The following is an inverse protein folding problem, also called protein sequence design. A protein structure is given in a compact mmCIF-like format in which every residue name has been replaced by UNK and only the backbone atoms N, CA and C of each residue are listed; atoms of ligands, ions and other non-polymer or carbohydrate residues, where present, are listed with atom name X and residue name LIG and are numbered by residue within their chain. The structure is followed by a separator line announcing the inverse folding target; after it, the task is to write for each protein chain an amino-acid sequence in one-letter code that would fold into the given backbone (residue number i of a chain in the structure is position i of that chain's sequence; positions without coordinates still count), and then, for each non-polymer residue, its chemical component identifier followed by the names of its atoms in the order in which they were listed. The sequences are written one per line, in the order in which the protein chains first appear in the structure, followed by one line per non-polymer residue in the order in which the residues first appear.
data_IF_397714550954
#
_entry.id   IF_397714550954
#
_cell.length_a   1.000
_cell.length_b   1.000
_cell.length_c   1.000
_cell.angle_alpha   90.00
_cell.angle_beta   90.00
_cell.angle_gamma   90.00
#
_symmetry.space_group_name_H-M   'P 1'
#
loop_
_entity.id
_entity.type
_entity.pdbx_description
1 polymer ?
#
# COMPACT_ATOMS: atom_id res chain seq x y z
N UNK A 1 29.63 -23.48 -12.96
CA UNK A 1 30.05 -24.34 -11.61
C UNK A 1 28.88 -24.08 -10.54
N UNK A 2 28.81 -25.19 -9.69
CA UNK A 2 27.20 -25.69 -9.21
C UNK A 2 28.04 -25.71 -7.61
N UNK A 3 27.57 -24.25 -6.62
CA UNK A 3 27.79 -24.50 -5.20
C UNK A 3 26.65 -25.13 -4.34
N UNK A 4 26.81 -25.93 -3.83
CA UNK A 4 26.10 -26.66 -2.87
C UNK A 4 26.43 -26.32 -1.20
N UNK A 5 25.61 -25.63 -0.60
CA UNK A 5 25.61 -25.38 0.88
C UNK A 5 24.39 -25.59 1.64
N UNK A 6 24.51 -26.17 3.15
CA UNK A 6 23.35 -25.75 3.99
C UNK A 6 22.94 -24.58 4.59
N UNK A 7 21.46 -23.82 4.19
CA UNK A 7 21.84 -22.43 4.55
C UNK A 7 21.23 -22.63 6.15
N UNK A 8 21.67 -21.84 6.86
CA UNK A 8 21.58 -21.85 8.52
C UNK A 8 20.71 -21.84 8.52
N UNK A 9 19.79 -21.98 10.21
CA UNK A 9 18.84 -21.80 10.81
C UNK A 9 18.46 -20.11 10.79
N UNK A 10 17.09 -20.20 10.77
CA UNK A 10 16.57 -19.30 11.25
C UNK A 10 15.79 -19.35 12.71
N UNK A 11 16.68 -17.85 13.65
CA UNK A 11 16.32 -18.19 14.96
C UNK A 11 14.53 -17.40 15.17
N UNK A 12 15.06 -15.98 14.11
CA UNK A 12 13.70 -15.38 14.24
C UNK A 12 13.47 -14.86 12.85
N UNK A 13 12.10 -14.46 12.49
CA UNK A 13 11.70 -13.85 11.45
C UNK A 13 11.84 -12.47 11.67
N UNK A 14 12.16 -11.54 11.05
CA UNK A 14 12.04 -9.90 11.23
C UNK A 14 11.64 -9.67 9.70
N UNK A 15 10.24 -9.02 9.72
CA UNK A 15 9.56 -7.88 8.13
C UNK A 15 11.00 -6.90 8.25
N UNK A 16 10.51 -6.21 9.22
CA UNK A 16 12.15 -4.76 8.82
C UNK A 16 12.52 -4.82 9.89
N UNK A 17 13.95 -4.61 10.18
CA UNK A 17 14.86 -4.76 8.83
C UNK A 17 14.41 -6.12 8.51
N UNK A 18 14.69 -6.94 7.14
CA UNK A 18 14.77 -8.10 6.49
C UNK A 18 16.28 -8.27 7.01
N UNK A 19 15.69 -9.89 7.40
CA UNK A 19 17.00 -10.68 8.04
C UNK A 19 17.69 -11.07 6.57
N UNK A 20 19.09 -11.12 6.33
CA UNK A 20 19.98 -11.96 5.22
C UNK A 20 21.19 -12.32 5.98
N UNK A 21 21.44 -13.69 5.20
CA UNK A 21 22.34 -14.07 5.48
C UNK A 21 23.63 -14.22 4.43
N UNK A 22 24.69 -14.69 4.33
CA UNK A 22 25.94 -14.46 3.27
C UNK A 22 25.70 -16.08 2.73
N UNK A 23 25.01 -15.95 1.49
CA UNK A 23 25.04 -17.36 0.80
C UNK A 23 26.38 -17.85 0.20
N UNK A 24 26.58 -16.65 -0.38
CA UNK A 24 27.81 -17.12 -1.22
C UNK A 24 29.26 -15.48 -0.48
N UNK A 25 30.35 -16.19 -0.64
CA UNK A 25 31.21 -15.33 -0.51
C UNK A 25 32.48 -16.17 -1.41
N UNK A 26 33.03 -15.02 -2.22
CA UNK A 26 34.02 -15.14 -3.20
C UNK A 26 35.62 -14.46 -2.92
N UNK A 27 36.64 -15.28 -2.10
CA UNK A 27 37.90 -15.06 -2.34
C UNK A 27 39.13 -15.28 -3.04
N UNK A 28 39.33 -14.25 -3.44
CA UNK A 28 40.70 -14.75 -4.49
C UNK A 28 42.01 -15.05 -3.36
N UNK A 29 42.70 -16.23 -3.62
CA UNK A 29 43.91 -16.51 -2.89
C UNK A 29 44.83 -16.72 -3.73
N UNK A 30 45.97 -15.97 -2.95
CA UNK A 30 47.28 -16.02 -3.93
C UNK A 30 48.33 -17.23 -3.39
N UNK A 31 49.14 -17.60 -3.90
CA UNK A 31 50.18 -18.25 -3.23
C UNK A 31 51.39 -17.07 -2.91
N UNK A 32 51.13 -17.29 -1.20
CA UNK A 32 51.85 -16.65 -0.28
C UNK A 32 50.94 -16.19 0.84
N UNK A 33 49.78 -16.83 0.86
CA UNK A 33 48.48 -16.35 2.11
C UNK A 33 48.34 -15.21 1.82
N UNK A 34 47.88 -14.36 1.17
CA UNK A 34 47.28 -13.43 0.79
C UNK A 34 45.68 -13.66 0.48
N UNK A 35 44.60 -13.40 1.21
CA UNK A 35 43.11 -13.71 0.22
C UNK A 35 42.51 -12.19 0.45
N UNK A 36 42.15 -12.10 -0.78
CA UNK A 36 40.60 -10.82 -0.77
C UNK A 36 39.53 -11.44 -0.90
N UNK A 37 38.22 -10.46 -0.43
CA UNK A 37 37.03 -11.28 -0.69
C UNK A 37 37.12 -10.16 -2.48
N UNK A 38 36.46 -10.77 -3.23
CA UNK A 38 36.09 -9.70 -4.14
C UNK A 38 34.59 -9.76 -4.01
N UNK A 39 33.51 -10.52 -3.78
CA UNK A 39 32.29 -10.11 -3.60
C UNK A 39 31.86 -11.04 -2.55
N UNK A 40 30.93 -10.55 -2.06
CA UNK A 40 29.38 -11.28 -0.95
C UNK A 40 28.56 -11.02 -1.66
N UNK A 41 27.78 -12.47 -1.56
CA UNK A 41 26.15 -12.31 -1.97
C UNK A 41 25.36 -12.72 -0.62
N UNK A 42 24.72 -11.92 -0.59
CA UNK A 42 23.63 -11.61 0.93
C UNK A 42 22.10 -12.06 0.25
N UNK A 43 21.50 -13.34 0.64
CA UNK A 43 19.98 -13.52 0.68
C UNK A 43 19.32 -13.90 1.57
N UNK A 44 18.03 -14.23 1.44
CA UNK A 44 16.96 -13.91 2.80
C UNK A 44 16.85 -15.65 3.23
N UNK A 45 16.46 -15.55 4.43
CA UNK A 45 15.79 -16.66 4.81
C UNK A 45 14.17 -17.24 4.19
N UNK A 46 13.62 -17.83 3.72
CA UNK A 46 12.26 -18.00 3.45
C UNK A 46 11.89 -19.20 3.23
N UNK A 47 10.80 -19.83 3.73
CA UNK A 47 9.88 -20.73 3.47
C UNK A 47 8.95 -20.29 2.51
N UNK A 48 8.26 -21.61 1.91
CA UNK A 48 7.12 -21.08 1.19
C UNK A 48 6.24 -19.87 1.38
N UNK A 49 6.11 -20.73 2.99
CA UNK A 49 4.80 -19.68 3.65
C UNK A 49 4.98 -18.33 4.21
N UNK A 50 6.08 -18.31 4.77
CA UNK A 50 6.61 -16.85 5.16
C UNK A 50 6.69 -15.73 3.43
N UNK A 51 7.73 -16.46 2.57
CA UNK A 51 7.31 -15.56 1.33
C UNK A 51 6.10 -15.09 0.98
N UNK A 52 4.71 -16.05 1.06
CA UNK A 52 3.75 -15.62 0.84
C UNK A 52 3.42 -14.83 1.45
N UNK A 53 3.75 -14.75 3.21
CA UNK A 53 3.32 -13.57 3.56
C UNK A 53 3.93 -12.35 3.96
N UNK A 54 5.41 -12.14 3.75
CA UNK A 54 5.87 -11.32 3.60
C UNK A 54 6.09 -10.31 2.56
N UNK A 55 5.47 -11.45 0.90
CA UNK A 55 4.57 -10.57 -0.50
C UNK A 55 3.25 -10.16 -0.26
N UNK A 56 2.48 -10.62 1.02
CA UNK A 56 1.12 -10.25 1.73
C UNK A 56 1.59 -8.76 2.39
N UNK A 57 2.59 -8.83 3.10
CA UNK A 57 2.85 -7.36 3.61
C UNK A 57 3.59 -6.08 2.74
N UNK A 58 3.90 -7.19 2.25
CA UNK A 58 4.22 -5.60 0.94
C UNK A 58 3.24 -5.27 -0.30
N UNK A 59 2.56 -5.94 -0.27
CA UNK A 59 1.20 -5.53 -0.83
C UNK A 59 0.56 -4.36 -0.01
N UNK A 60 0.29 -5.18 1.05
CA UNK A 60 -0.52 -4.06 2.24
C UNK A 60 0.04 -2.92 2.71
N UNK A 61 1.49 -3.04 2.59
CA UNK A 61 2.25 -1.62 2.71
C UNK A 61 2.29 -0.53 1.42
N UNK A 62 2.22 -1.16 0.37
CA UNK A 62 1.85 -0.21 -0.41
C UNK A 62 1.13 0.29 -0.71
N UNK A 63 -0.29 -0.57 -0.52
CA UNK A 63 -1.98 -0.16 -0.94
C UNK A 63 -1.83 1.13 0.51
N UNK A 64 -1.19 0.83 1.47
CA UNK A 64 -1.68 2.03 2.72
C UNK A 64 -0.96 3.10 2.04
N UNK A 65 0.74 3.28 1.30
CA UNK A 65 1.21 4.26 0.77
C UNK A 65 0.52 5.06 0.14
N UNK A 66 0.00 4.41 -0.72
CA UNK A 66 -0.31 4.51 -2.15
C UNK A 66 -2.18 5.30 -1.86
N UNK A 67 -2.60 4.96 -1.18
CA UNK A 67 -3.84 5.97 -0.08
C UNK A 67 -3.65 7.13 0.40
N UNK A 68 -4.55 8.03 -0.39
CA UNK A 68 -4.62 9.74 0.03
C UNK A 68 -5.68 9.51 0.94
N UNK A 69 -6.36 8.69 1.31
CA UNK A 69 -7.51 8.96 2.31
C UNK A 69 -7.39 8.23 3.96
N UNK A 70 -7.85 8.60 4.90
CA UNK A 70 -7.11 7.91 6.06
C UNK A 70 -6.98 6.53 6.54
N UNK A 71 -6.12 5.84 6.11
CA UNK A 71 -5.10 4.55 6.30
C UNK A 71 -5.32 4.05 7.90
N UNK A 72 -5.93 4.79 9.10
CA UNK A 72 -5.86 4.11 10.36
C UNK A 72 -5.77 2.86 10.80
N UNK A 73 -7.06 2.79 9.97
CA UNK A 73 -7.70 1.12 10.22
C UNK A 73 -6.99 0.30 9.70
N UNK A 74 -6.25 0.03 8.41
CA UNK A 74 -5.44 -0.45 7.25
C UNK A 74 -3.71 -0.81 8.41
N UNK A 75 -3.51 0.45 8.84
CA UNK A 75 -1.88 0.63 9.35
C UNK A 75 -2.07 -0.41 11.05
N UNK A 76 -3.23 -0.31 11.61
CA UNK A 76 -3.56 -1.58 12.72
C UNK A 76 -3.37 -3.29 12.13
N UNK A 77 -4.45 -3.35 11.22
CA UNK A 77 -4.40 -4.09 10.57
C UNK A 77 -3.32 -4.76 9.93
N UNK A 78 -2.25 -4.06 9.74
CA UNK A 78 -0.85 -4.00 8.86
C UNK A 78 0.10 -4.59 10.07
N UNK A 79 -0.11 -3.76 11.28
CA UNK A 79 0.87 -3.67 12.21
C UNK A 79 0.58 -5.19 13.05
N UNK A 80 -0.75 -5.93 12.51
CA UNK A 80 -1.06 -6.85 13.54
C UNK A 80 -0.56 -8.10 12.40
N UNK A 81 -0.67 -7.97 11.44
CA UNK A 81 0.29 -8.56 10.03
C UNK A 81 2.05 -8.95 10.50
N UNK A 82 2.47 -7.89 10.81
CA UNK A 82 3.59 -7.94 10.66
C UNK A 82 4.05 -9.02 12.83
N UNK A 83 3.46 -8.46 13.32
CA UNK A 83 3.13 -9.18 14.49
C UNK A 83 3.11 -10.93 14.67
N UNK A 84 2.13 -11.03 13.57
CA UNK A 84 1.99 -12.46 13.06
C UNK A 84 3.07 -13.22 13.06
N UNK A 85 3.99 -12.29 11.84
CA UNK A 85 4.71 -12.82 10.58
C UNK A 85 6.01 -12.74 11.39
N UNK A 86 6.52 -12.04 12.49
CA UNK A 86 7.45 -12.22 13.40
C UNK A 86 7.19 -13.55 14.36
N UNK A 87 5.60 -13.79 14.80
CA UNK A 87 5.44 -14.38 15.44
C UNK A 87 5.44 -16.29 15.03
N UNK A 88 5.93 -16.39 13.65
CA UNK A 88 5.93 -17.21 12.52
C UNK A 88 4.60 -18.24 12.50
N UNK A 89 3.34 -16.92 12.58
CA UNK A 89 2.15 -17.24 11.96
C UNK A 89 1.65 -16.66 10.84
N UNK A 90 2.44 -17.29 9.64
CA UNK A 90 2.04 -16.94 8.43
C UNK A 90 0.91 -16.96 7.78
N UNK A 91 0.42 -17.82 8.08
CA UNK A 91 -1.75 -18.01 7.52
C UNK A 91 -1.94 -16.86 7.75
N UNK A 92 -1.80 -16.71 9.47
CA UNK A 92 -2.31 -15.48 9.85
C UNK A 92 -1.80 -14.23 9.28
N UNK A 93 -0.70 -14.02 9.46
CA UNK A 93 0.15 -12.82 8.67
C UNK A 93 -0.62 -12.26 6.93
N UNK A 94 -0.82 -13.17 6.79
CA UNK A 94 -1.40 -13.17 5.27
C UNK A 94 -2.83 -12.74 5.09
N UNK A 95 -3.87 -13.45 5.88
CA UNK A 95 -5.31 -12.60 6.43
C UNK A 95 -5.61 -11.20 6.69
N UNK A 96 -4.56 -11.31 7.84
CA UNK A 96 -4.01 -9.29 8.52
C UNK A 96 -4.05 -8.96 7.00
N UNK A 97 -2.70 -8.80 6.67
CA UNK A 97 -2.66 -7.90 5.28
C UNK A 97 -3.10 -8.31 4.36
N UNK A 98 -4.04 -9.20 4.10
CA UNK A 98 -4.81 -9.24 3.10
C UNK A 98 -6.32 -7.74 3.16
N UNK A 99 -6.45 -8.04 4.79
CA UNK A 99 -7.60 -7.61 5.33
C UNK A 99 -6.96 -5.76 5.44
N UNK A 100 -5.31 -5.63 5.54
CA UNK A 100 -5.16 -4.09 5.75
C UNK A 100 -5.37 -3.27 3.81
N UNK A 101 -5.07 -4.24 3.46
CA UNK A 101 -4.95 -4.02 1.98
C UNK A 101 -6.59 -3.34 1.54
N UNK A 102 -7.57 -4.51 1.78
CA UNK A 102 -8.63 -3.83 1.26
C UNK A 102 -9.42 -2.60 2.19
N UNK A 103 -8.80 -2.27 3.63
CA UNK A 103 -9.24 -1.32 4.11
C UNK A 103 -8.80 -0.34 3.86
N UNK A 104 -7.51 -0.09 3.17
CA UNK A 104 -6.68 0.97 2.11
C UNK A 104 -7.46 1.16 1.13
N UNK A 105 -7.96 -0.17 -0.12
CA UNK A 105 -8.17 0.07 -0.71
C UNK A 105 -9.84 1.02 -0.51
N UNK A 106 -10.90 0.29 0.07
CA UNK A 106 -11.58 0.83 0.68
C UNK A 106 -11.96 2.21 1.00
N UNK A 107 -11.07 2.62 2.09
CA UNK A 107 -11.12 4.67 2.64
C UNK A 107 -10.78 5.11 1.05
N UNK A 108 -9.92 4.47 0.19
CA UNK A 108 -9.48 5.73 -0.71
C UNK A 108 -10.59 5.58 -1.64
N UNK A 109 -11.43 4.50 -2.13
CA UNK A 109 -12.92 4.44 -3.19
C UNK A 109 -13.92 5.47 -2.51
N UNK A 110 -13.88 5.71 -0.81
CA UNK A 110 -15.06 6.74 -0.13
C UNK A 110 -14.52 7.44 -0.19
N UNK A 111 -13.31 8.10 -0.28
CA UNK A 111 -13.11 9.17 -1.00
C UNK A 111 -13.32 9.62 -2.09
N UNK A 112 -13.09 8.90 -3.10
CA UNK A 112 -13.18 9.15 -4.76
C UNK A 112 -14.78 9.78 -4.59
N UNK A 113 -15.66 8.62 -3.82
CA UNK A 113 -17.21 8.66 -4.22
C UNK A 113 -17.45 9.91 -3.45
N UNK A 114 -16.99 10.29 -2.08
CA UNK A 114 -17.44 11.65 -1.88
C UNK A 114 -17.12 12.99 -2.80
N UNK A 115 -15.83 12.69 -2.74
CA UNK A 115 -15.13 13.87 -3.69
C UNK A 115 -16.50 13.95 -5.12
N UNK A 116 -16.60 13.28 -6.02
CA UNK A 116 -17.74 12.91 -6.73
C UNK A 116 -18.97 13.37 -6.30
N UNK A 117 -19.66 13.28 -4.99
CA UNK A 117 -20.75 13.81 -4.71
C UNK A 117 -20.58 15.53 -4.02
N UNK A 118 -20.01 15.42 -4.29
CA UNK A 118 -19.34 17.03 -3.70
C UNK A 118 -19.37 17.85 -5.52
N UNK A 119 -18.75 17.74 -6.28
CA UNK A 119 -18.26 17.96 -7.15
C UNK A 119 -20.31 18.16 -8.29
N UNK A 120 -20.98 16.83 -7.72
CA UNK A 120 -22.26 16.80 -8.53
C UNK A 120 -23.24 17.53 -7.79
N UNK A 121 -23.09 17.82 -6.39
CA UNK A 121 -24.05 18.88 -5.62
C UNK A 121 -23.58 20.11 -6.10
N UNK A 122 -22.78 20.55 -5.83
CA UNK A 122 -22.05 22.03 -6.52
C UNK A 122 -22.67 22.03 -7.64
N UNK A 123 -22.37 21.63 -8.83
CA UNK A 123 -22.83 21.20 -9.86
C UNK A 123 -24.77 21.71 -10.22
N UNK A 124 -25.67 21.30 -9.60
CA UNK A 124 -27.03 20.97 -9.35
C UNK A 124 -27.24 22.79 -8.68
N UNK A 125 -26.53 23.02 -7.82
CA UNK A 125 -26.93 24.57 -6.96
C UNK A 125 -26.22 25.37 -8.43
N UNK A 126 -25.66 25.59 -8.76
CA UNK A 126 -24.95 26.70 -9.81
C UNK A 126 -26.06 26.27 -11.39
N UNK A 127 -26.85 25.44 -11.72
CA UNK A 127 -27.64 25.07 -12.56
C UNK A 127 -29.04 25.62 -11.95
N UNK A 128 -29.25 25.32 -11.01
CA UNK A 128 -30.66 25.85 -9.66
C UNK A 128 -30.45 27.13 -9.54
N UNK A 129 -29.18 27.88 -9.83
CA UNK A 129 -29.09 29.39 -9.20
C UNK A 129 -29.27 29.93 -10.82
N UNK A 130 -28.98 29.57 -12.18
CA UNK A 130 -28.62 29.93 -13.70
C UNK A 130 -30.18 30.57 -13.90
N UNK A 131 -30.74 29.15 -13.55
CA UNK A 131 -32.19 28.67 -14.20
C UNK A 131 -33.10 29.87 -13.26
N UNK A 132 -32.82 29.66 -11.96
CA UNK A 132 -33.73 30.74 -10.96
C UNK A 132 -33.63 32.12 -11.48
N UNK A 133 -32.09 32.31 -11.25
CA UNK A 133 -32.07 33.59 -12.44
C UNK A 133 -32.66 33.72 -13.43
N UNK A 134 -32.31 33.54 -14.27
CA UNK A 134 -32.82 33.40 -15.83
C UNK A 134 -34.56 33.62 -15.71
N UNK A 135 -35.28 32.66 -14.77
CA UNK A 135 -37.23 32.96 -15.01
C UNK A 135 -37.22 33.73 -14.06
N UNK A 136 -36.61 34.68 -13.20
CA UNK A 136 -37.04 35.86 -12.47
C UNK A 136 -36.38 36.89 -12.75
N UNK A 137 -35.68 37.43 -13.92
CA UNK A 137 -35.20 38.17 -14.83
C UNK A 137 -35.64 38.16 -16.29
N UNK A 138 -36.76 37.29 -16.67
CA UNK A 138 -37.66 36.81 -17.15
C UNK A 138 -38.97 37.25 -16.67
N UNK A 139 -39.39 37.47 -15.62
CA UNK A 139 -41.01 37.86 -15.19
C UNK A 139 -40.79 39.00 -14.44
N UNK A 140 -39.50 39.97 -14.66
CA UNK A 140 -39.28 41.17 -14.56
C UNK A 140 -39.89 42.04 -15.72
N UNK A 141 -39.08 41.30 -17.14
CA UNK A 141 -39.65 41.82 -18.55
C UNK A 141 -40.83 42.08 -18.69
N UNK A 142 -41.87 40.93 -18.42
CA UNK A 142 -43.72 40.98 -18.78
C UNK A 142 -44.44 42.22 -17.84
N UNK A 143 -43.68 42.88 -16.70
CA UNK A 143 -44.37 43.90 -16.23
C UNK A 143 -43.98 45.34 -16.64
N UNK A 144 -43.33 45.34 -17.80
CA UNK A 144 -43.35 46.22 -19.00
C UNK A 144 -44.32 47.10 -19.45
N UNK A 145 -44.68 45.77 -19.80
CA UNK A 145 -45.75 45.54 -21.24
C UNK A 145 -47.03 45.98 -21.30
N UNK A 146 -47.81 46.00 -19.92
CA UNK A 146 -49.14 46.83 -19.68
C UNK A 146 -49.25 48.02 -19.23
N UNK A 147 -48.38 48.67 -19.62
CA UNK A 147 -48.80 50.51 -19.35
C UNK A 147 -48.56 50.86 -21.03
N UNK A 148 -49.26 50.60 -22.13
CA UNK A 148 -49.13 51.29 -23.05
C UNK A 148 -51.03 51.19 -23.41
#
# INVERSE_FOLDING_TARGET
VQLTGTVPAVDDYSYDPAQTFTAVELTQSREGGASNTIETYETRHYTSESQRARDALDEAAAAIEESNADTAEAERSFQQAVNAFEGEEFSLAVELANQATQQANSAEQSRQTRQTLIYAGVGVVVVALLVGGFLYWRSQQETYDKLG
#
